data_IF_226670247176
#
_entry.id   IF_226670247176
#
_cell.length_a   1.000
_cell.length_b   1.000
_cell.length_c   1.000
_cell.angle_alpha   90.00
_cell.angle_beta   90.00
_cell.angle_gamma   90.00
#
_symmetry.space_group_name_H-M   'P 1'
#
loop_
_entity.id
_entity.type
_entity.pdbx_description
1 polymer ?
#
# COMPACT_ATOMS: atom_id res chain seq x y z
N UNK A 1 14.13 -0.01 -55.44
CA UNK A 1 12.63 -0.64 -54.39
C UNK A 1 13.11 -1.47 -53.44
N UNK A 2 13.74 -2.24 -53.53
CA UNK A 2 14.76 -3.57 -52.52
C UNK A 2 15.33 -2.62 -51.22
N UNK A 3 16.25 -1.66 -51.79
CA UNK A 3 16.87 -0.98 -50.53
C UNK A 3 15.53 0.32 -49.58
N UNK A 4 14.81 -0.05 -50.21
CA UNK A 4 13.40 0.91 -49.61
C UNK A 4 13.03 -0.01 -48.65
N UNK A 5 12.72 -1.23 -49.19
CA UNK A 5 12.13 -2.40 -48.36
C UNK A 5 13.14 -2.79 -47.01
N UNK A 6 14.52 -2.81 -47.78
CA UNK A 6 15.64 -3.48 -46.10
C UNK A 6 15.22 -2.29 -45.10
N UNK A 7 15.53 -0.96 -45.27
CA UNK A 7 15.83 -0.09 -44.59
C UNK A 7 13.90 -0.15 -43.56
N UNK A 8 13.13 -0.44 -44.09
CA UNK A 8 11.91 -0.44 -43.67
C UNK A 8 12.07 -1.71 -42.44
N UNK A 9 12.20 -2.86 -42.79
CA UNK A 9 13.03 -3.96 -42.32
C UNK A 9 13.94 -3.79 -41.05
N UNK A 10 14.96 -2.88 -41.20
CA UNK A 10 16.00 -2.80 -39.99
C UNK A 10 14.94 -1.51 -39.42
N UNK A 11 14.22 -0.80 -39.79
CA UNK A 11 13.22 0.12 -38.65
C UNK A 11 12.32 -0.86 -37.90
N UNK A 12 11.48 -1.94 -37.97
CA UNK A 12 10.88 -2.66 -37.53
C UNK A 12 11.26 -3.70 -36.64
N UNK A 13 12.77 -4.08 -36.81
CA UNK A 13 13.77 -4.70 -35.94
C UNK A 13 14.50 -4.11 -34.72
N UNK A 14 14.82 -2.62 -35.48
CA UNK A 14 14.94 -1.16 -33.96
C UNK A 14 13.70 -1.33 -33.44
N UNK A 15 12.62 -1.35 -33.89
CA UNK A 15 11.60 -0.78 -33.13
C UNK A 15 11.07 -1.77 -32.22
N UNK A 16 11.11 -3.29 -32.67
CA UNK A 16 11.09 -4.44 -31.52
C UNK A 16 11.86 -4.47 -31.01
N UNK A 17 13.19 -4.24 -30.42
CA UNK A 17 14.11 -3.79 -29.75
C UNK A 17 13.90 -3.38 -28.90
N UNK A 18 13.35 -1.74 -28.96
CA UNK A 18 13.30 -0.66 -28.13
C UNK A 18 12.11 -1.42 -27.19
N UNK A 19 11.22 -1.74 -27.93
CA UNK A 19 9.81 -2.23 -27.41
C UNK A 19 9.94 -3.16 -26.41
N UNK A 20 10.93 -4.06 -26.44
CA UNK A 20 11.35 -5.18 -25.72
C UNK A 20 12.41 -4.89 -24.76
N UNK A 21 13.43 -3.75 -24.50
CA UNK A 21 13.92 -3.30 -23.71
C UNK A 21 13.45 -2.30 -22.69
N UNK A 22 12.11 -1.87 -23.12
CA UNK A 22 11.43 -1.43 -22.42
C UNK A 22 10.53 -1.92 -21.33
N UNK A 23 9.84 -3.16 -21.42
CA UNK A 23 9.24 -4.33 -21.47
C UNK A 23 10.00 -5.06 -20.59
N UNK A 24 11.54 -5.32 -20.68
CA UNK A 24 12.34 -5.57 -19.73
C UNK A 24 12.58 -4.53 -18.26
N UNK A 25 12.74 -3.57 -18.95
CA UNK A 25 12.76 -2.52 -18.08
C UNK A 25 11.78 -2.38 -16.86
N UNK A 26 10.77 -2.33 -17.42
CA UNK A 26 9.51 -2.64 -16.51
C UNK A 26 9.05 -3.84 -15.42
N UNK A 27 8.92 -4.64 -16.62
CA UNK A 27 9.63 -6.08 -15.57
C UNK A 27 10.45 -6.15 -14.54
N UNK A 28 11.64 -5.51 -14.74
CA UNK A 28 12.83 -5.91 -13.71
C UNK A 28 12.04 -4.77 -12.87
N UNK A 29 11.60 -3.66 -12.95
CA UNK A 29 11.76 -2.50 -12.02
C UNK A 29 10.14 -3.39 -11.19
N UNK A 30 9.74 -3.72 -11.78
CA UNK A 30 8.09 -4.70 -10.46
C UNK A 30 8.93 -5.93 -10.08
N UNK A 31 10.03 -6.46 -10.22
CA UNK A 31 10.72 -7.72 -9.66
C UNK A 31 11.49 -7.30 -9.00
N UNK A 32 11.92 -6.24 -9.16
CA UNK A 32 12.88 -5.58 -7.62
C UNK A 32 12.45 -4.01 -6.54
N UNK A 33 10.73 -4.14 -6.67
CA UNK A 33 10.16 -3.56 -6.28
C UNK A 33 10.25 -4.22 -4.57
N UNK A 34 10.50 -3.76 -3.51
CA UNK A 34 10.87 -3.48 -2.51
C UNK A 34 9.41 -4.28 -1.68
N UNK A 35 9.13 -5.54 -1.71
CA UNK A 35 7.12 -6.31 -1.37
C UNK A 35 6.56 -6.85 -2.49
N UNK A 36 7.09 -7.67 -3.07
CA UNK A 36 6.07 -8.62 -3.88
C UNK A 36 4.87 -9.35 -3.35
N UNK A 37 3.64 -8.12 -3.25
CA UNK A 37 2.17 -9.39 -2.74
C UNK A 37 2.49 -10.83 -3.02
N UNK A 38 1.88 -11.56 -2.48
CA UNK A 38 2.27 -13.03 -3.07
C UNK A 38 0.79 -13.26 -4.13
N UNK A 39 1.79 -13.22 -5.30
CA UNK A 39 1.34 -13.19 -6.32
C UNK A 39 0.96 -14.88 -7.55
N UNK A 40 0.49 -15.71 -6.28
CA UNK A 40 0.52 -17.47 -6.26
C UNK A 40 -0.78 -17.49 -7.53
N UNK A 41 -1.59 -16.22 -7.72
CA UNK A 41 -2.72 -16.35 -9.14
C UNK A 41 -2.82 -15.58 -9.73
N UNK A 42 -1.68 -14.63 -10.88
CA UNK A 42 -1.62 -13.99 -12.30
C UNK A 42 -1.35 -14.53 -13.20
N UNK A 43 -0.55 -15.68 -13.45
CA UNK A 43 -0.09 -16.37 -14.33
C UNK A 43 0.75 -17.86 -13.90
N UNK A 44 -0.78 -18.66 -14.02
CA UNK A 44 -0.85 -20.15 -14.39
C UNK A 44 -1.98 -19.63 -15.53
N UNK A 45 -0.88 -20.63 -16.59
CA UNK A 45 -1.93 -20.58 -17.94
C UNK A 45 -2.73 -21.42 -17.67
N UNK A 46 -4.03 -21.96 -17.39
CA UNK A 46 -5.10 -22.93 -16.78
C UNK A 46 -4.56 -23.93 -17.23
N UNK A 47 -4.07 -25.12 -16.71
CA UNK A 47 -4.07 -26.46 -16.73
C UNK A 47 -5.43 -26.73 -17.56
N UNK A 48 -6.39 -26.42 -17.16
CA UNK A 48 -8.04 -26.47 -17.51
C UNK A 48 -8.32 -26.74 -18.99
N UNK A 49 -7.52 -25.94 -20.30
CA UNK A 49 -7.73 -26.55 -21.22
C UNK A 49 -7.35 -27.54 -22.14
N UNK A 50 -5.87 -27.81 -20.98
CA UNK A 50 -4.84 -29.19 -21.72
C UNK A 50 -5.92 -31.07 -21.40
N UNK A 51 -6.86 -30.73 -20.36
CA UNK A 51 -7.38 -31.56 -19.58
C UNK A 51 -8.87 -31.87 -20.45
N UNK A 52 -9.28 -30.85 -20.91
CA UNK A 52 -10.60 -31.27 -21.70
C UNK A 52 -10.45 -31.76 -22.98
N UNK A 53 -9.49 -31.78 -23.22
CA UNK A 53 -8.66 -32.31 -24.65
C UNK A 53 -8.60 -33.52 -24.99
N UNK A 54 -7.81 -34.03 -23.66
CA UNK A 54 -7.30 -35.48 -23.30
C UNK A 54 -8.63 -36.30 -23.06
N UNK A 55 -9.30 -35.65 -22.30
CA UNK A 55 -10.76 -36.53 -22.05
C UNK A 55 -11.70 -36.58 -22.69
N UNK A 56 -11.40 -36.21 -24.22
CA UNK A 56 -12.31 -36.77 -25.76
C UNK A 56 -11.95 -37.71 -25.96
N UNK A 57 -10.23 -37.72 -25.62
CA UNK A 57 -9.30 -39.19 -26.52
C UNK A 57 -9.52 -40.72 -25.44
N UNK A 58 -10.09 -40.51 -23.91
CA UNK A 58 -9.89 -41.48 -22.93
C UNK A 58 -11.53 -41.97 -23.11
N UNK A 59 -12.31 -41.79 -23.33
CA UNK A 59 -13.37 -42.97 -23.62
C UNK A 59 -13.87 -44.12 -24.19
N UNK A 60 -12.62 -44.38 -24.17
CA UNK A 60 -12.22 -45.77 -24.68
C UNK A 60 -11.12 -46.82 -23.69
N UNK A 61 -11.98 -47.41 -22.69
CA UNK A 61 -11.31 -48.53 -22.27
C UNK A 61 -11.88 -48.40 -21.17
N UNK A 62 -11.82 -49.53 -20.11
CA UNK A 62 -12.32 -49.90 -18.76
C UNK A 62 -11.75 -49.65 -17.75
N UNK A 63 -11.82 -50.19 -16.70
CA UNK A 63 -12.01 -50.20 -14.77
C UNK A 63 -10.48 -50.14 -14.13
N UNK A 64 -11.61 -49.63 -13.05
CA UNK A 64 -10.93 -50.28 -11.71
C UNK A 64 -9.78 -50.00 -10.69
N UNK A 65 -10.36 -49.63 -9.34
CA UNK A 65 -9.94 -50.36 -7.79
C UNK A 65 -8.18 -49.74 -7.53
N UNK A 66 -8.29 -48.52 -6.27
CA UNK A 66 -7.57 -49.03 -5.29
C UNK A 66 -7.38 -48.59 -4.01
N UNK A 67 -7.74 -48.33 -2.71
CA UNK A 67 -7.82 -47.61 -1.15
C UNK A 67 -6.56 -47.56 -0.88
N UNK A 68 -6.34 -46.02 -0.51
CA UNK A 68 -5.42 -45.56 0.31
C UNK A 68 -5.73 -44.65 1.01
N UNK A 69 -5.99 -43.92 2.32
CA UNK A 69 -5.53 -43.71 3.63
C UNK A 69 -5.29 -42.39 3.11
N UNK A 70 -6.60 -41.42 3.55
CA UNK A 70 -6.65 -39.63 3.22
C UNK A 70 -5.74 -39.52 5.10
N UNK A 71 -4.63 -38.95 4.90
CA UNK A 71 -4.00 -38.19 5.56
C UNK A 71 -4.66 -36.88 5.78
N UNK A 72 -4.93 -36.58 7.02
CA UNK A 72 -5.56 -35.09 6.60
C UNK A 72 -4.50 -33.62 6.43
N UNK A 73 -5.20 -33.30 5.67
CA UNK A 73 -4.08 -32.36 4.70
C UNK A 73 -3.74 -30.84 6.18
N UNK A 74 -2.30 -30.81 5.93
CA UNK A 74 -2.19 -29.92 6.80
C UNK A 74 -2.79 -28.32 7.03
N UNK A 75 -2.46 -27.48 7.92
CA UNK A 75 -3.53 -26.37 8.01
C UNK A 75 -3.04 -25.28 6.69
N UNK A 76 -3.97 -25.20 6.09
CA UNK A 76 -3.24 -24.83 4.43
C UNK A 76 -3.84 -22.71 5.63
N UNK A 77 -2.68 -22.14 5.20
CA UNK A 77 -2.68 -20.83 5.47
C UNK A 77 -4.06 -19.93 4.77
N UNK A 78 -4.81 -19.76 5.65
CA UNK A 78 -6.19 -19.07 4.67
C UNK A 78 -5.70 -18.15 4.39
N UNK A 79 -5.47 -17.79 2.79
CA UNK A 79 -5.30 -16.93 2.26
C UNK A 79 -6.55 -16.11 2.23
N UNK A 80 -6.15 -14.85 3.41
CA UNK A 80 -6.80 -13.82 3.60
C UNK A 80 -7.23 -12.86 2.57
N UNK A 81 -8.57 -13.08 1.91
CA UNK A 81 -8.60 -12.35 1.04
C UNK A 81 -8.64 -10.95 1.50
N UNK A 82 -8.47 -9.96 0.10
CA UNK A 82 -8.17 -8.35 0.31
C UNK A 82 -9.22 -7.95 0.54
N UNK A 83 -8.96 -7.04 2.21
CA UNK A 83 -9.79 -6.48 2.57
C UNK A 83 -10.13 -5.30 1.90
N UNK A 84 -11.61 -4.62 1.59
CA UNK A 84 -11.98 -3.94 1.14
C UNK A 84 -11.65 -2.68 2.09
N UNK A 85 -11.07 -1.13 1.37
CA UNK A 85 -10.19 -0.12 1.90
C UNK A 85 -11.30 0.52 2.17
N UNK A 86 -12.20 0.94 3.97
CA UNK A 86 -12.84 2.00 3.75
C UNK A 86 -12.22 3.15 3.28
N UNK A 87 -12.77 4.22 3.14
CA UNK A 87 -12.58 5.82 3.20
C UNK A 87 -12.75 6.47 5.04
N UNK A 88 -12.21 7.37 5.06
CA UNK A 88 -12.32 8.21 6.02
C UNK A 88 -12.35 9.70 5.95
N UNK A 89 -13.11 10.47 6.14
CA UNK A 89 -13.53 11.75 6.31
C UNK A 89 -12.98 12.88 7.80
N UNK A 90 -12.40 14.19 7.18
CA UNK A 90 -12.50 14.72 8.24
C UNK A 90 -13.89 15.88 8.45
N UNK A 91 -13.91 16.46 9.11
CA UNK A 91 -14.72 18.01 9.22
C UNK A 91 -14.45 18.75 7.76
N UNK A 92 -15.63 19.65 7.80
CA UNK A 92 -15.38 20.58 6.72
C UNK A 92 -15.18 21.90 7.21
N UNK A 93 -14.24 22.67 7.12
CA UNK A 93 -13.69 23.76 7.56
C UNK A 93 -14.01 24.66 6.43
N UNK A 94 -15.19 25.79 7.15
CA UNK A 94 -15.13 27.27 5.93
C UNK A 94 -14.41 28.27 6.31
N UNK A 95 -14.68 28.93 5.99
CA UNK A 95 -14.01 30.60 6.11
C UNK A 95 -14.19 31.58 7.07
N UNK A 96 -15.60 31.24 7.88
CA UNK A 96 -16.26 31.99 8.38
C UNK A 96 -15.39 31.11 9.44
N UNK A 97 -15.15 29.75 9.61
CA UNK A 97 -14.40 29.38 10.73
C UNK A 97 -13.00 29.88 11.38
N UNK A 98 -12.18 29.88 9.81
CA UNK A 98 -10.95 30.30 9.78
C UNK A 98 -10.95 31.74 10.31
N UNK A 99 -11.60 32.15 9.96
CA UNK A 99 -11.62 34.08 10.08
C UNK A 99 -12.58 34.05 11.97
N UNK A 100 -12.89 33.21 12.30
CA UNK A 100 -13.46 33.54 13.86
C UNK A 100 -12.46 32.44 14.99
N UNK A 101 -11.80 31.86 14.27
CA UNK A 101 -10.97 31.12 15.14
C UNK A 101 -9.86 32.36 16.11
N UNK A 102 -10.00 31.79 17.92
CA UNK A 102 -8.87 32.69 18.64
C UNK A 102 -7.96 31.69 18.24
N UNK A 103 -6.74 32.35 18.18
CA UNK A 103 -5.71 31.11 18.42
C UNK A 103 -5.06 31.05 19.93
N UNK A 104 -4.94 29.70 20.26
CA UNK A 104 -4.71 29.67 21.88
C UNK A 104 -3.10 29.69 22.00
N UNK A 105 -2.82 30.27 22.92
CA UNK A 105 -1.48 30.47 23.53
C UNK A 105 -1.49 29.70 24.70
N UNK A 106 -0.57 29.27 24.98
CA UNK A 106 -0.31 28.30 25.92
C UNK A 106 1.53 28.34 26.55
N UNK A 107 1.70 28.80 27.35
CA UNK A 107 3.08 29.78 27.58
C UNK A 107 4.08 28.59 27.88
N UNK A 108 5.29 28.23 27.11
CA UNK A 108 6.66 27.53 27.58
C UNK A 108 7.29 27.78 27.47
N UNK A 109 8.50 27.40 28.24
CA UNK A 109 9.91 27.50 28.07
C UNK A 109 10.86 27.14 26.61
N UNK A 110 11.99 27.67 26.54
CA UNK A 110 12.62 27.59 25.85
C UNK A 110 13.31 26.21 24.95
N UNK A 111 13.28 25.72 26.19
CA UNK A 111 13.93 24.48 26.78
C UNK A 111 12.73 23.31 26.21
N UNK A 112 11.29 23.32 26.33
CA UNK A 112 10.30 22.52 26.41
C UNK A 112 9.95 22.84 24.53
N UNK A 113 9.99 23.97 24.13
CA UNK A 113 9.80 24.56 22.62
C UNK A 113 10.94 23.44 21.95
N UNK A 114 12.02 23.71 22.13
CA UNK A 114 13.32 22.99 21.37
C UNK A 114 12.95 21.80 21.50
N UNK A 115 12.70 21.16 22.65
CA UNK A 115 12.30 19.39 22.53
C UNK A 115 11.10 19.23 21.89
N UNK A 116 10.22 19.90 21.51
CA UNK A 116 9.09 19.84 20.80
C UNK A 116 9.15 19.55 19.51
N UNK A 117 9.77 20.75 19.16
CA UNK A 117 10.46 20.39 17.25
C UNK A 117 11.60 19.86 17.10
N UNK A 118 12.00 19.21 18.01
CA UNK A 118 12.93 18.15 17.91
C UNK A 118 12.05 16.75 17.60
N UNK A 119 11.30 16.56 18.29
CA UNK A 119 10.83 15.29 18.62
C UNK A 119 9.56 15.60 17.06
N UNK A 120 8.71 16.51 16.79
CA UNK A 120 8.08 16.01 15.47
C UNK A 120 8.81 16.86 14.17
N UNK A 121 10.23 16.89 14.19
CA UNK A 121 10.83 17.34 12.87
C UNK A 121 10.82 15.95 11.79
N UNK A 122 10.68 14.72 12.06
CA UNK A 122 10.33 13.75 11.04
C UNK A 122 8.80 13.14 10.84
N UNK A 123 7.77 13.89 11.73
CA UNK A 123 6.37 14.19 11.41
C UNK A 123 5.93 14.47 10.08
N UNK A 124 5.38 13.82 9.02
CA UNK A 124 5.08 14.07 8.12
C UNK A 124 3.94 15.06 7.98
N UNK A 125 3.28 15.11 8.87
CA UNK A 125 2.53 16.31 9.38
C UNK A 125 2.61 17.83 9.52
N UNK A 126 4.00 17.70 9.70
CA UNK A 126 4.76 19.24 10.28
C UNK A 126 6.10 19.60 9.78
N UNK A 127 6.19 19.14 8.58
CA UNK A 127 7.69 18.61 7.57
C UNK A 127 7.69 19.99 6.70
N UNK A 128 6.45 20.30 6.34
CA UNK A 128 6.25 21.40 5.38
C UNK A 128 5.48 22.60 5.97
N UNK A 129 5.61 22.44 7.39
CA UNK A 129 5.10 24.20 7.92
C UNK A 129 6.62 25.07 7.77
N UNK A 130 6.22 26.31 7.97
CA UNK A 130 7.31 27.36 8.15
C UNK A 130 7.49 27.62 9.43
N UNK A 131 8.45 28.61 9.85
CA UNK A 131 8.64 28.98 11.52
C UNK A 131 7.39 29.93 12.37
N UNK A 132 6.69 30.13 11.55
CA UNK A 132 5.39 30.76 12.14
C UNK A 132 4.46 29.74 12.37
N UNK A 133 4.15 29.10 11.23
CA UNK A 133 3.15 28.28 11.82
C UNK A 133 3.60 27.12 12.59
N UNK A 134 5.07 26.86 12.61
CA UNK A 134 5.08 25.76 13.60
C UNK A 134 5.11 26.57 15.25
N UNK A 135 5.54 27.62 15.34
CA UNK A 135 5.11 28.60 16.56
C UNK A 135 4.08 28.41 16.88
N UNK A 136 2.81 28.72 15.86
CA UNK A 136 1.60 28.87 16.12
C UNK A 136 0.89 27.52 17.25
N UNK A 137 1.49 26.22 16.31
CA UNK A 137 1.03 24.89 16.91
C UNK A 137 1.38 24.72 17.85
N UNK A 138 3.01 24.80 18.24
CA UNK A 138 2.98 24.80 19.26
C UNK A 138 2.75 25.72 20.73
N UNK A 139 2.21 26.96 20.50
CA UNK A 139 1.32 27.90 21.12
C UNK A 139 0.44 27.04 21.78
N UNK A 140 -0.38 26.18 20.76
CA UNK A 140 -2.21 25.67 20.94
C UNK A 140 -1.91 24.28 21.84
N UNK A 141 -0.34 23.55 21.80
CA UNK A 141 -0.47 22.62 22.54
C UNK A 141 -0.23 22.90 23.76
N UNK A 142 -1.09 21.82 24.62
CA UNK A 142 -1.16 22.01 26.05
C UNK A 142 -0.80 20.62 26.71
N UNK A 143 0.14 21.53 28.00
CA UNK A 143 0.63 20.07 28.79
C UNK A 143 -0.36 19.11 29.55
N UNK A 144 -0.02 17.52 29.69
CA UNK A 144 -0.52 16.71 29.96
C UNK A 144 -0.20 15.71 30.73
N UNK A 145 -0.74 15.77 32.01
CA UNK A 145 0.25 15.04 32.87
C UNK A 145 -0.91 13.58 33.72
N UNK A 146 -0.22 12.53 33.81
CA UNK A 146 -0.86 11.03 33.91
C UNK A 146 0.13 10.85 35.17
N UNK A 147 -0.57 9.64 35.81
CA UNK A 147 0.20 8.92 36.90
C UNK A 147 0.89 7.75 36.20
N UNK A 148 1.57 7.22 36.66
CA UNK A 148 2.43 5.68 36.34
C UNK A 148 1.13 4.69 36.42
N UNK A 149 1.26 4.38 35.53
CA UNK A 149 -0.07 2.86 34.85
C UNK A 149 -0.82 3.56 34.47
N UNK A 150 -0.97 4.60 34.42
CA UNK A 150 -2.55 5.33 33.79
C UNK A 150 -2.61 4.70 32.08
N UNK A 151 -3.36 4.61 31.82
CA UNK A 151 -3.41 4.30 29.87
C UNK A 151 -4.16 5.77 29.75
N UNK A 152 -3.37 6.33 28.63
CA UNK A 152 -3.41 7.78 28.00
C UNK A 152 -4.39 7.67 26.49
N UNK A 153 -4.43 6.67 26.36
CA UNK A 153 -5.16 6.58 24.68
C UNK A 153 -5.62 4.97 24.77
N UNK A 154 -6.76 4.24 24.63
CA UNK A 154 -7.40 3.23 24.91
C UNK A 154 -7.28 2.96 23.25
N UNK A 155 -7.06 1.63 22.71
CA UNK A 155 -7.49 1.09 21.39
C UNK A 155 -8.77 0.96 20.83
N UNK A 156 -9.21 1.02 20.31
CA UNK A 156 -10.77 1.41 19.41
C UNK A 156 -12.07 2.29 20.05
N UNK A 157 -10.68 3.03 20.75
CA UNK A 157 -11.34 4.39 21.26
C UNK A 157 -11.33 5.38 20.15
N UNK A 158 -12.57 6.49 19.88
CA UNK A 158 -12.82 7.05 19.00
C UNK A 158 -11.77 8.38 19.47
N UNK A 159 -10.82 9.37 19.50
CA UNK A 159 -10.38 10.47 19.93
C UNK A 159 -11.96 11.70 20.19
N UNK A 160 -12.02 11.94 21.24
CA UNK A 160 -13.14 12.88 21.48
C UNK A 160 -11.75 13.58 22.29
N UNK A 161 -11.91 15.18 20.87
CA UNK A 161 -10.73 16.06 21.92
C UNK A 161 -11.66 17.06 22.68
N UNK A 162 -11.73 17.06 24.13
CA UNK A 162 -12.32 18.07 24.84
C UNK A 162 -11.23 19.15 24.37
N UNK A 163 -12.56 20.24 23.29
CA UNK A 163 -11.70 21.73 22.86
C UNK A 163 -12.65 22.45 24.24
#
# INVERSE_FOLDING_TARGET
RERKRERERERERLLASCKESIKDSRVNFMALWPQKPNLSGFLSPSQEESKQIQAWQKSSSQSDSHDDEVSPPPPNPVVKARHRRGGVSAEVYTEEDAVSYVRKVIPKDYKTMTALAKAISKNVLFAHLDDNERSDIFDAMFPVTHIAGETVIQQADCRKVDL
#
